data_IF_272473460741
#
_entry.id   IF_272473460741
#
_cell.length_a   1.000
_cell.length_b   1.000
_cell.length_c   1.000
_cell.angle_alpha   90.00
_cell.angle_beta   90.00
_cell.angle_gamma   90.00
#
_symmetry.space_group_name_H-M   'P 1'
#
loop_
_entity.id
_entity.type
_entity.pdbx_description
1 polymer ?
#
# COMPACT_ATOMS: atom_id res chain seq x y z
N UNK A 1 -20.36 -9.82 1.28
CA UNK A 1 -19.65 -9.41 0.13
C UNK A 1 -19.06 -7.75 0.25
N UNK A 2 -18.22 -7.52 1.73
CA UNK A 2 -18.26 -6.25 2.32
C UNK A 2 -17.12 -5.27 1.17
N UNK A 3 -15.93 -6.13 0.53
CA UNK A 3 -15.41 -5.08 -0.40
C UNK A 3 -16.36 -4.30 -1.16
N UNK A 4 -17.12 -4.99 -1.74
CA UNK A 4 -17.63 -4.39 -3.24
C UNK A 4 -18.75 -3.21 -2.72
N UNK A 5 -19.32 -3.45 -1.73
CA UNK A 5 -20.34 -2.35 -0.55
C UNK A 5 -19.14 -1.45 0.02
N UNK A 6 -18.22 -1.62 0.14
CA UNK A 6 -17.31 -0.03 0.17
C UNK A 6 -16.95 0.29 -0.40
N UNK A 7 -16.58 -0.24 -1.91
CA UNK A 7 -16.59 0.62 -3.62
C UNK A 7 -17.95 0.68 -3.68
N UNK A 8 -18.42 0.50 -3.73
CA UNK A 8 -19.94 1.25 -4.50
C UNK A 8 -20.06 2.30 -3.34
N UNK A 9 -19.90 2.63 -2.22
CA UNK A 9 -19.91 3.56 -0.91
C UNK A 9 -19.28 5.06 -1.22
N UNK A 10 -17.73 4.36 -1.61
CA UNK A 10 -16.49 5.15 -1.96
C UNK A 10 -17.23 5.99 -3.11
N UNK A 11 -17.85 5.32 -4.33
CA UNK A 11 -18.43 5.91 -5.40
C UNK A 11 -19.36 7.17 -5.08
N UNK A 12 -20.44 6.44 -4.78
CA UNK A 12 -21.30 7.37 -4.23
C UNK A 12 -21.32 8.73 -3.59
N UNK A 13 -20.21 8.57 -2.63
CA UNK A 13 -20.11 10.11 -2.04
C UNK A 13 -18.88 10.74 -2.76
N UNK A 14 -18.03 10.09 -3.53
CA UNK A 14 -17.10 10.75 -4.42
C UNK A 14 -17.97 11.62 -5.86
N UNK A 15 -18.60 10.98 -6.22
CA UNK A 15 -20.08 11.63 -7.16
C UNK A 15 -20.58 12.54 -6.82
N UNK A 16 -21.11 12.59 -5.24
CA UNK A 16 -21.87 13.85 -4.59
C UNK A 16 -20.81 15.20 -4.46
N UNK A 17 -19.54 14.94 -4.23
CA UNK A 17 -18.52 15.96 -4.21
C UNK A 17 -18.04 16.37 -5.69
N UNK A 18 -18.22 15.19 -6.67
CA UNK A 18 -18.24 15.66 -7.97
C UNK A 18 -18.92 16.80 -8.30
N UNK A 19 -20.23 16.74 -8.20
CA UNK A 19 -21.65 17.47 -8.58
C UNK A 19 -21.33 18.72 -7.89
N UNK A 20 -20.93 18.80 -6.24
CA UNK A 20 -20.85 20.19 -5.63
C UNK A 20 -19.36 20.99 -5.99
N UNK A 21 -18.98 20.75 -6.84
CA UNK A 21 -17.63 21.12 -7.10
C UNK A 21 -17.56 21.19 -8.94
N UNK A 22 -18.84 20.86 -9.30
CA UNK A 22 -18.69 21.47 -11.09
C UNK A 22 -18.13 22.50 -11.43
N UNK A 23 -17.59 23.12 -12.30
CA UNK A 23 -17.15 24.29 -12.52
C UNK A 23 -15.75 24.88 -11.73
N UNK A 24 -15.20 24.32 -10.72
CA UNK A 24 -14.36 24.58 -10.23
C UNK A 24 -12.86 23.59 -10.37
N UNK A 25 -11.78 23.76 -10.01
CA UNK A 25 -10.38 22.66 -9.98
C UNK A 25 -10.96 21.72 -9.21
N UNK A 26 -11.36 20.52 -9.37
CA UNK A 26 -11.46 19.41 -8.39
C UNK A 26 -10.17 18.17 -8.13
N UNK A 27 -9.26 18.08 -8.73
CA UNK A 27 -8.36 16.77 -9.10
C UNK A 27 -7.58 17.07 -7.30
N UNK A 28 -6.83 18.37 -6.73
CA UNK A 28 -6.90 18.35 -5.42
C UNK A 28 -7.90 18.03 -4.31
N UNK A 29 -8.99 18.95 -4.64
CA UNK A 29 -10.03 18.99 -3.90
C UNK A 29 -10.31 17.84 -3.19
N UNK A 30 -11.25 16.69 -4.60
CA UNK A 30 -11.27 15.15 -4.27
C UNK A 30 -10.49 14.54 -3.92
N UNK A 31 -9.09 14.92 -3.81
CA UNK A 31 -8.01 13.89 -3.05
C UNK A 31 -7.56 14.20 -2.04
N UNK A 32 -7.91 15.73 -1.35
CA UNK A 32 -7.91 15.95 -0.12
C UNK A 32 -9.06 15.63 0.50
N UNK A 33 -10.29 15.92 0.27
CA UNK A 33 -11.24 15.14 0.62
C UNK A 33 -11.45 14.00 1.44
N UNK A 34 -11.15 12.93 0.26
CA UNK A 34 -10.65 11.42 0.56
C UNK A 34 -10.03 11.15 1.47
N UNK A 35 -9.28 11.86 1.41
CA UNK A 35 -7.94 11.29 2.71
C UNK A 35 -8.75 11.93 4.20
N UNK A 36 -9.32 12.98 4.03
CA UNK A 36 -9.84 13.93 5.44
C UNK A 36 -11.22 12.47 6.10
N UNK A 37 -12.06 12.09 5.21
CA UNK A 37 -12.72 10.73 5.06
C UNK A 37 -12.94 9.82 5.32
N UNK A 38 -11.12 9.55 5.20
CA UNK A 38 -11.04 8.08 5.07
C UNK A 38 -11.64 6.88 5.86
N UNK A 39 -11.89 7.66 7.38
CA UNK A 39 -11.90 6.42 8.15
C UNK A 39 -13.46 5.99 7.94
N UNK A 40 -14.53 7.05 7.27
CA UNK A 40 -16.02 6.70 6.86
C UNK A 40 -16.16 5.88 5.52
N UNK A 41 -15.30 6.23 4.88
CA UNK A 41 -14.97 5.70 3.88
C UNK A 41 -14.72 4.09 3.68
N UNK A 42 -13.57 3.70 5.11
CA UNK A 42 -13.32 2.57 5.22
C UNK A 42 -13.76 1.69 5.92
N UNK A 43 -14.73 2.00 6.77
CA UNK A 43 -15.26 1.94 8.12
C UNK A 43 -16.11 -0.14 7.74
N UNK A 44 -16.62 -0.18 6.61
CA UNK A 44 -16.66 -1.85 6.34
C UNK A 44 -15.59 -2.35 5.58
N UNK A 45 -14.69 -2.09 5.50
CA UNK A 45 -13.60 -2.82 4.86
C UNK A 45 -13.26 -3.83 6.05
N UNK A 46 -13.24 -4.87 5.38
CA UNK A 46 -11.93 -5.44 6.07
C UNK A 46 -10.64 -6.22 5.42
N UNK A 47 -10.15 -6.16 5.59
CA UNK A 47 -8.33 -6.28 5.25
C UNK A 47 -8.59 -8.30 5.16
N UNK A 48 -8.39 -8.60 3.73
CA UNK A 48 -7.83 -9.14 3.72
C UNK A 48 -6.24 -9.84 3.39
N UNK A 49 -6.29 -10.78 4.61
CA UNK A 49 -4.92 -11.22 4.84
C UNK A 49 -4.99 -12.21 3.58
N UNK A 50 -4.27 -12.15 2.60
CA UNK A 50 -3.76 -13.23 1.93
C UNK A 50 -2.18 -13.48 2.43
N UNK A 51 -1.99 -14.87 2.79
CA UNK A 51 -1.46 -16.03 3.78
C UNK A 51 -0.29 -15.88 2.20
N UNK A 52 0.59 -15.52 1.65
CA UNK A 52 1.40 -16.10 0.78
C UNK A 52 2.37 -16.88 1.97
N UNK A 53 2.40 -18.37 1.46
CA UNK A 53 3.05 -19.57 1.69
C UNK A 53 4.14 -19.54 1.00
N UNK A 54 5.33 -18.55 1.57
CA UNK A 54 6.47 -18.91 0.51
C UNK A 54 6.73 -20.58 0.89
N UNK A 55 6.11 -21.48 -0.08
CA UNK A 55 6.64 -22.63 0.04
C UNK A 55 8.71 -22.61 -0.23
N UNK A 56 9.28 -22.22 0.83
CA UNK A 56 10.38 -22.97 1.26
C UNK A 56 11.22 -24.32 1.48
N UNK A 57 11.33 -24.53 0.19
CA UNK A 57 11.99 -26.59 0.23
C UNK A 57 13.11 -26.00 0.83
N UNK A 58 13.62 -26.67 2.20
CA UNK A 58 14.67 -26.76 2.49
C UNK A 58 14.64 -27.24 4.01
N UNK A 59 15.21 -28.44 4.42
CA UNK A 59 15.29 -29.19 5.98
C UNK A 59 16.22 -28.50 6.65
N UNK A 60 15.77 -28.91 7.52
CA UNK A 60 16.83 -29.16 8.95
C UNK A 60 16.92 -27.78 10.37
N UNK A 61 16.19 -28.17 11.29
CA UNK A 61 17.01 -27.75 12.83
C UNK A 61 17.35 -25.94 12.89
N UNK A 62 16.68 -26.08 13.87
CA UNK A 62 16.52 -25.08 15.18
C UNK A 62 18.04 -25.31 15.94
N UNK A 63 18.02 -24.84 17.19
CA UNK A 63 17.91 -23.55 17.56
C UNK A 63 19.02 -22.31 17.74
N UNK A 64 18.63 -20.90 18.32
CA UNK A 64 19.37 -20.51 19.06
C UNK A 64 20.46 -19.42 18.52
N UNK A 65 19.93 -18.10 18.50
CA UNK A 65 20.52 -16.64 19.40
C UNK A 65 21.77 -16.15 19.24
N UNK A 66 22.02 -14.93 18.47
CA UNK A 66 23.48 -14.26 19.09
C UNK A 66 24.12 -13.92 17.71
N UNK A 67 24.32 -12.73 17.20
CA UNK A 67 25.52 -12.20 16.80
C UNK A 67 26.13 -12.88 15.45
N UNK A 68 26.50 -11.44 14.92
CA UNK A 68 27.23 -11.23 13.80
C UNK A 68 26.94 -11.41 12.03
N UNK A 69 27.14 -10.43 11.67
CA UNK A 69 27.63 -9.93 10.13
C UNK A 69 26.57 -9.64 8.95
N UNK A 70 26.06 -8.24 8.99
CA UNK A 70 26.62 -7.54 7.55
C UNK A 70 26.13 -8.61 6.16
N UNK A 71 25.54 -8.44 5.36
CA UNK A 71 25.70 -7.88 4.04
C UNK A 71 24.97 -7.15 3.11
N UNK A 72 25.35 -6.16 2.87
CA UNK A 72 25.06 -4.82 2.43
C UNK A 72 24.76 -5.82 0.57
N UNK A 73 24.12 -5.46 -0.01
CA UNK A 73 24.42 -5.27 -1.59
C UNK A 73 25.05 -4.08 -2.01
N UNK A 74 26.02 -4.22 -2.14
CA UNK A 74 27.00 -2.79 -2.96
C UNK A 74 26.48 -2.57 -3.68
N UNK A 75 25.24 -0.97 -3.83
CA UNK A 75 25.50 -0.37 -4.98
C UNK A 75 26.64 0.55 -5.13
N UNK A 76 27.40 0.15 -6.36
CA UNK A 76 28.62 1.03 -6.70
C UNK A 76 27.69 2.06 -7.52
N UNK A 77 28.45 3.07 -7.02
CA UNK A 77 28.53 4.49 -7.44
C UNK A 77 28.54 4.89 -8.41
N UNK A 78 27.92 5.92 -9.31
CA UNK A 78 28.27 6.11 -10.83
C UNK A 78 29.41 6.20 -11.75
N UNK A 79 30.67 6.60 -10.42
CA UNK A 79 31.83 6.97 -10.67
C UNK A 79 33.03 5.58 -10.79
N UNK A 80 32.42 4.58 -10.37
CA UNK A 80 32.96 3.08 -9.96
C UNK A 80 32.58 1.97 -11.29
N UNK A 81 31.30 2.70 -11.98
CA UNK A 81 30.99 1.88 -13.52
C UNK A 81 32.07 2.47 -14.47
N UNK A 82 32.78 3.29 -14.39
CA UNK A 82 33.54 4.05 -15.77
C UNK A 82 34.68 4.08 -15.97
N UNK A 83 35.07 3.15 -14.87
CA UNK A 83 36.51 2.78 -14.58
C UNK A 83 36.91 1.38 -15.14
N UNK A 84 35.58 0.63 -15.34
CA UNK A 84 36.23 -0.80 -15.50
C UNK A 84 36.12 -0.63 -17.39
#
# INVERSE_FOLDING_TARGET
NSSAETKELILSKLEQQVEANLGTAMMYTLFEWAKEHQEVLMENHRPVVTSVMVTASSELTAPSSTAKRKEKKEQLTKAQKRRM
#
